data_IF_019923074058
#
_entry.id   IF_019923074058
#
_cell.length_a   1.000
_cell.length_b   1.000
_cell.length_c   1.000
_cell.angle_alpha   90.00
_cell.angle_beta   90.00
_cell.angle_gamma   90.00
#
_symmetry.space_group_name_H-M   'P 1'
#
loop_
_entity.id
_entity.type
_entity.pdbx_description
1 polymer ?
#
# COMPACT_ATOMS: atom_id res chain seq x y z
N UNK A 1 -53.32 26.04 -6.56
CA UNK A 1 -53.46 25.42 -8.35
C UNK A 1 -53.13 24.17 -8.83
N UNK A 2 -54.33 23.57 -9.45
CA UNK A 2 -54.31 22.34 -9.42
C UNK A 2 -53.61 21.88 -9.80
N UNK A 3 -52.88 21.22 -10.08
CA UNK A 3 -52.16 20.01 -11.65
C UNK A 3 -53.35 18.57 -11.87
N UNK A 4 -53.63 18.63 -13.25
CA UNK A 4 -54.32 17.82 -13.79
C UNK A 4 -53.30 16.73 -14.09
N UNK A 5 -53.25 15.30 -13.69
CA UNK A 5 -53.05 14.35 -13.94
C UNK A 5 -53.53 13.69 -15.21
N UNK A 6 -53.13 13.68 -16.78
CA UNK A 6 -53.39 12.94 -17.73
C UNK A 6 -53.49 11.92 -17.49
N UNK A 7 -54.45 11.00 -17.38
CA UNK A 7 -54.67 9.33 -17.56
C UNK A 7 -54.81 8.84 -18.34
N UNK A 8 -53.44 8.89 -19.72
CA UNK A 8 -53.67 8.04 -20.96
C UNK A 8 -53.38 6.52 -21.06
N UNK A 9 -54.13 5.49 -21.07
CA UNK A 9 -53.79 4.34 -20.87
C UNK A 9 -52.98 3.69 -22.05
N UNK A 10 -51.78 2.89 -21.95
CA UNK A 10 -50.92 2.51 -22.51
C UNK A 10 -50.94 1.69 -23.46
N UNK A 11 -50.74 2.42 -25.11
CA UNK A 11 -51.49 1.42 -26.08
C UNK A 11 -49.96 0.07 -26.19
N UNK A 12 -51.33 -1.21 -25.87
CA UNK A 12 -50.69 -2.42 -26.40
C UNK A 12 -50.00 -2.78 -27.54
N UNK A 13 -48.88 -2.28 -28.13
CA UNK A 13 -48.20 -2.85 -28.86
C UNK A 13 -48.46 -4.37 -29.57
N UNK A 14 -48.92 -4.49 -29.92
CA UNK A 14 -49.34 -5.90 -30.78
C UNK A 14 -47.90 -6.67 -31.22
N UNK A 15 -47.25 -7.42 -30.59
CA UNK A 15 -46.03 -7.94 -31.33
C UNK A 15 -46.66 -8.76 -32.80
N UNK A 16 -46.41 -8.62 -33.76
CA UNK A 16 -46.32 -8.97 -35.04
C UNK A 16 -45.00 -9.88 -35.25
N UNK A 17 -44.82 -11.12 -34.89
CA UNK A 17 -43.26 -11.49 -35.32
C UNK A 17 -43.15 -12.96 -35.09
N UNK A 18 -44.03 -13.37 -35.98
CA UNK A 18 -43.48 -15.24 -35.95
C UNK A 18 -42.07 -15.46 -36.23
N UNK A 19 -41.45 -16.10 -35.08
CA UNK A 19 -39.78 -16.54 -35.30
C UNK A 19 -39.65 -17.91 -36.10
N UNK A 20 -39.49 -17.29 -37.79
CA UNK A 20 -38.73 -18.33 -38.30
C UNK A 20 -37.76 -18.92 -38.22
N UNK A 21 -37.76 -19.93 -36.95
CA UNK A 21 -36.29 -20.28 -36.60
C UNK A 21 -35.76 -21.31 -37.61
N UNK A 22 -34.85 -20.52 -37.64
CA UNK A 22 -33.33 -20.96 -38.92
C UNK A 22 -32.39 -22.34 -37.64
N UNK A 23 -32.39 -23.14 -38.46
CA UNK A 23 -31.78 -24.77 -38.00
C UNK A 23 -29.78 -23.40 -37.59
N UNK A 24 -29.73 -23.13 -36.84
CA UNK A 24 -28.54 -22.48 -36.66
C UNK A 24 -27.83 -23.83 -35.81
N UNK A 25 -26.50 -24.57 -36.15
CA UNK A 25 -25.53 -25.17 -35.52
C UNK A 25 -25.02 -24.43 -34.54
N UNK A 26 -24.89 -24.95 -33.07
CA UNK A 26 -24.50 -24.00 -32.02
C UNK A 26 -22.86 -24.14 -32.19
N UNK A 27 -22.40 -22.99 -32.75
CA UNK A 27 -20.32 -22.80 -33.07
C UNK A 27 -20.41 -22.92 -31.10
N UNK A 28 -20.25 -23.88 -30.44
CA UNK A 28 -19.14 -24.96 -29.72
C UNK A 28 -17.96 -24.44 -29.84
N UNK A 29 -17.45 -23.21 -29.80
CA UNK A 29 -15.87 -23.22 -29.58
C UNK A 29 -15.20 -21.62 -29.83
N UNK A 30 -15.68 -20.46 -28.87
CA UNK A 30 -15.06 -19.22 -29.05
C UNK A 30 -14.62 -19.58 -26.93
N UNK A 31 -13.69 -19.97 -27.17
CA UNK A 31 -13.01 -20.22 -25.65
C UNK A 31 -12.74 -18.45 -25.11
N UNK A 32 -13.83 -18.04 -24.39
CA UNK A 32 -14.35 -17.13 -23.87
C UNK A 32 -12.88 -16.56 -23.07
N UNK A 33 -11.98 -15.97 -23.41
CA UNK A 33 -10.92 -15.24 -22.43
C UNK A 33 -11.35 -15.35 -21.44
N UNK A 34 -10.70 -15.56 -19.58
CA UNK A 34 -11.04 -15.56 -18.53
C UNK A 34 -11.97 -14.43 -18.03
N UNK A 35 -12.66 -14.33 -17.23
CA UNK A 35 -13.36 -13.12 -16.98
C UNK A 35 -12.46 -12.03 -16.46
N UNK A 36 -12.76 -10.98 -16.28
CA UNK A 36 -12.16 -9.42 -15.52
C UNK A 36 -12.03 -10.24 -13.87
N UNK A 37 -11.38 -9.90 -13.16
CA UNK A 37 -11.61 -9.55 -11.44
C UNK A 37 -12.49 -8.76 -11.32
N UNK A 38 -13.23 -9.26 -10.20
CA UNK A 38 -14.75 -8.22 -9.67
C UNK A 38 -13.79 -7.47 -8.56
N UNK A 39 -13.08 -7.01 -8.54
CA UNK A 39 -12.87 -5.82 -8.18
C UNK A 39 -12.70 -4.62 -8.67
N UNK A 40 -13.13 -3.33 -7.40
CA UNK A 40 -13.85 -2.26 -7.76
C UNK A 40 -12.48 -1.02 -8.46
N UNK A 41 -12.35 -0.60 -9.90
CA UNK A 41 -11.44 -0.26 -10.32
C UNK A 41 -10.86 0.88 -9.16
N UNK A 42 -10.10 0.69 -8.07
CA UNK A 42 -9.06 1.86 -7.59
C UNK A 42 -8.48 2.96 -8.29
N UNK A 43 -7.94 4.62 -8.26
CA UNK A 43 -7.40 5.17 -8.84
C UNK A 43 -6.11 4.81 -8.24
N UNK A 44 -4.83 5.91 -8.91
CA UNK A 44 -3.58 5.48 -8.35
C UNK A 44 -3.19 6.13 -7.41
N UNK A 45 -2.21 6.10 -6.64
CA UNK A 45 -1.72 6.63 -5.29
C UNK A 45 -0.47 6.22 -5.28
N UNK A 46 0.02 7.40 -4.25
CA UNK A 46 1.12 7.33 -3.91
C UNK A 46 1.79 6.60 -2.66
N UNK A 47 2.95 6.28 -1.98
CA UNK A 47 2.88 5.53 -0.74
C UNK A 47 3.36 6.25 -0.21
N UNK A 48 3.35 6.86 1.54
CA UNK A 48 3.88 7.98 2.25
C UNK A 48 4.21 7.71 3.04
N UNK A 49 5.84 7.42 3.83
CA UNK A 49 6.10 6.60 4.56
C UNK A 49 6.12 7.91 5.93
N UNK A 50 6.39 7.94 6.82
CA UNK A 50 6.52 8.51 8.19
C UNK A 50 7.04 7.70 9.12
N UNK A 51 8.09 8.90 9.80
CA UNK A 51 9.17 7.96 10.37
C UNK A 51 8.86 7.69 12.02
N UNK A 52 7.23 7.87 12.13
CA UNK A 52 6.97 7.50 13.35
C UNK A 52 6.09 5.94 13.18
N UNK A 53 5.65 5.24 11.90
CA UNK A 53 5.06 4.36 11.88
C UNK A 53 5.71 3.04 11.08
N UNK A 54 6.44 2.38 12.39
CA UNK A 54 7.12 1.45 12.43
C UNK A 54 5.72 -0.13 12.15
N UNK A 55 6.79 -1.22 12.33
CA UNK A 55 5.63 -2.70 12.10
C UNK A 55 6.83 -3.64 11.84
N UNK A 56 6.24 -5.02 12.18
CA UNK A 56 7.06 -6.37 11.36
C UNK A 56 6.22 -7.32 10.61
N UNK A 57 6.90 -7.08 9.10
CA UNK A 57 5.85 -8.09 8.65
C UNK A 57 7.38 -9.15 7.98
N UNK A 58 6.49 -10.45 8.16
CA UNK A 58 7.26 -11.63 7.54
C UNK A 58 8.88 -11.50 8.58
N UNK A 59 9.14 -11.43 9.41
CA UNK A 59 10.12 -10.98 10.36
C UNK A 59 10.88 -10.25 10.03
N UNK A 60 10.69 -8.93 9.50
CA UNK A 60 11.48 -7.75 9.00
C UNK A 60 10.82 -6.76 9.80
N UNK A 61 11.47 -5.62 10.41
CA UNK A 61 11.27 -4.56 10.65
C UNK A 61 11.50 -3.33 9.30
N UNK A 62 10.13 -3.05 9.31
CA UNK A 62 9.58 -2.01 7.68
C UNK A 62 8.60 -0.85 8.46
N UNK A 63 8.68 0.07 7.27
CA UNK A 63 7.73 1.27 7.60
C UNK A 63 6.33 0.90 7.24
N UNK A 64 5.39 1.04 7.79
CA UNK A 64 3.88 1.24 7.46
C UNK A 64 3.44 2.30 6.59
N UNK A 65 3.69 2.25 5.39
CA UNK A 65 3.27 3.27 4.86
C UNK A 65 1.79 3.61 4.30
N UNK A 66 1.41 4.81 4.22
CA UNK A 66 -0.11 5.17 3.87
C UNK A 66 -0.23 5.12 2.41
N UNK A 67 -1.29 5.10 1.81
CA UNK A 67 -1.75 5.46 0.56
C UNK A 67 -2.32 6.63 0.27
N UNK A 68 -1.50 7.59 -0.59
CA UNK A 68 -2.23 8.98 -0.93
C UNK A 68 -3.28 8.68 -2.50
N UNK A 69 -4.04 8.79 -1.98
CA UNK A 69 -5.04 8.31 -3.48
C UNK A 69 -5.11 9.69 -4.46
N UNK A 70 -5.12 9.14 -5.87
CA UNK A 70 -4.60 10.38 -6.69
C UNK A 70 -6.47 10.38 -7.29
N UNK A 71 -7.50 10.93 -6.02
CA UNK A 71 -8.90 10.61 -6.45
C UNK A 71 -9.04 12.49 -6.65
N UNK A 72 -9.45 12.73 -7.86
CA UNK A 72 -10.20 14.15 -7.87
C UNK A 72 -11.30 14.52 -6.61
N UNK A 73 -10.72 16.00 -5.79
CA UNK A 73 -11.93 16.36 -4.90
C UNK A 73 -11.58 15.69 -3.32
N UNK A 74 -10.83 14.49 -3.57
CA UNK A 74 -9.96 14.25 -2.18
C UNK A 74 -8.66 14.76 -1.89
N UNK A 75 -8.62 15.19 -0.63
CA UNK A 75 -7.11 15.51 -0.10
C UNK A 75 -6.64 16.62 -0.88
N UNK A 76 -7.04 17.32 -1.59
CA UNK A 76 -6.33 18.88 -2.21
C UNK A 76 -6.10 18.12 -3.57
N UNK A 77 -6.20 16.85 -3.85
CA UNK A 77 -6.16 16.12 -5.50
C UNK A 77 -6.93 17.24 -6.48
N UNK A 78 -6.55 17.95 -7.59
CA UNK A 78 -7.17 18.87 -8.48
C UNK A 78 -6.99 17.66 -9.65
N UNK A 79 -7.82 18.20 -10.62
CA UNK A 79 -7.72 17.75 -12.44
C UNK A 79 -7.83 19.44 -12.84
N UNK A 80 -6.27 19.26 -13.83
CA UNK A 80 -6.32 19.77 -14.47
C UNK A 80 -6.99 19.11 -16.14
N UNK A 81 -7.74 20.39 -16.25
CA UNK A 81 -8.94 19.82 -17.18
C UNK A 81 -8.24 20.11 -19.25
N UNK A 82 -7.37 20.99 -19.26
CA UNK A 82 -6.28 21.00 -20.21
C UNK A 82 -5.66 19.35 -20.37
N UNK A 83 -4.88 19.34 -19.28
CA UNK A 83 -4.03 18.08 -20.06
C UNK A 83 -4.89 16.65 -19.18
N UNK A 84 -5.56 16.71 -18.65
CA UNK A 84 -6.68 15.76 -18.67
C UNK A 84 -5.81 14.79 -17.71
N UNK A 85 -5.43 14.95 -16.48
CA UNK A 85 -4.51 14.68 -15.75
C UNK A 85 -4.40 15.44 -14.36
N UNK A 86 -4.63 14.10 -13.63
CA UNK A 86 -4.56 14.47 -12.09
C UNK A 86 -3.63 14.96 -11.37
N UNK A 87 -3.71 15.88 -10.75
CA UNK A 87 -2.68 16.98 -10.41
C UNK A 87 -3.02 16.92 -8.74
N UNK A 88 -1.06 16.30 -7.96
CA UNK A 88 -1.05 15.43 -6.82
C UNK A 88 -0.56 17.12 -5.91
N UNK A 89 0.15 17.75 -6.79
CA UNK A 89 1.10 18.66 -6.14
C UNK A 89 0.80 19.18 -4.13
N UNK A 90 -0.26 19.74 -4.49
CA UNK A 90 -1.29 19.93 -3.25
C UNK A 90 -1.26 19.05 -1.74
N UNK A 91 -1.77 17.60 -2.81
CA UNK A 91 -2.24 16.73 -1.82
C UNK A 91 -0.34 15.93 -1.11
N UNK A 92 0.51 16.38 -1.74
CA UNK A 92 1.91 15.98 -1.54
C UNK A 92 2.53 16.67 -0.99
N UNK A 93 2.44 18.37 -0.98
CA UNK A 93 2.75 19.38 -0.10
C UNK A 93 2.15 19.20 1.50
N UNK A 94 0.71 18.50 1.59
CA UNK A 94 0.17 18.64 2.27
C UNK A 94 0.39 16.96 3.33
N UNK A 95 0.92 16.22 2.33
CA UNK A 95 1.59 14.99 3.22
C UNK A 95 2.80 15.42 3.41
N UNK A 96 3.64 15.77 3.29
CA UNK A 96 4.88 16.38 3.58
C UNK A 96 4.70 17.52 4.69
N UNK A 97 4.04 18.32 4.47
CA UNK A 97 3.81 19.28 5.82
C UNK A 97 3.75 18.56 6.98
N UNK A 98 3.18 17.16 7.26
CA UNK A 98 2.76 16.45 8.15
C UNK A 98 3.63 15.32 8.79
N UNK A 99 5.56 16.04 7.77
CA UNK A 99 6.11 14.66 8.48
C UNK A 99 6.14 13.65 7.13
N UNK A 100 5.48 13.45 6.24
CA UNK A 100 5.46 12.12 5.71
C UNK A 100 6.10 12.96 3.77
N UNK A 101 6.83 11.15 3.69
CA UNK A 101 7.80 11.42 2.66
C UNK A 101 6.63 10.36 1.95
N UNK A 102 6.45 11.41 0.41
CA UNK A 102 6.29 10.86 -0.60
C UNK A 102 6.79 10.12 -1.71
N UNK A 103 6.98 8.74 -1.36
CA UNK A 103 7.43 7.86 -2.31
C UNK A 103 7.18 7.62 -3.62
N UNK A 104 7.82 8.38 -5.05
CA UNK A 104 7.52 8.50 -6.15
C UNK A 104 7.30 6.94 -7.15
N UNK A 105 6.83 7.21 -7.52
CA UNK A 105 6.35 5.63 -8.35
C UNK A 105 7.35 4.75 -9.01
N UNK A 106 7.88 5.62 -9.62
CA UNK A 106 9.29 5.57 -10.63
C UNK A 106 10.68 5.52 -9.10
N UNK A 107 10.33 4.82 -8.04
CA UNK A 107 11.52 4.95 -7.08
C UNK A 107 12.40 3.83 -7.33
N UNK A 108 12.29 2.54 -8.28
CA UNK A 108 12.77 1.85 -8.36
C UNK A 108 12.94 1.48 -9.77
N UNK A 109 13.70 3.06 -10.10
CA UNK A 109 13.98 3.74 -11.26
C UNK A 109 13.02 3.26 -12.65
N UNK A 110 13.56 3.98 -14.03
CA UNK A 110 12.79 4.09 -15.16
C UNK A 110 11.79 3.01 -15.73
N UNK A 111 10.64 2.94 -15.41
CA UNK A 111 9.94 2.33 -16.20
C UNK A 111 9.58 0.83 -14.82
N UNK A 112 9.93 1.26 -13.99
CA UNK A 112 9.41 0.49 -12.87
C UNK A 112 8.53 0.84 -11.57
N UNK A 113 7.37 0.60 -11.47
CA UNK A 113 6.89 0.94 -10.96
C UNK A 113 6.12 0.04 -9.77
N UNK A 114 5.73 0.60 -8.43
CA UNK A 114 5.36 -0.45 -7.07
C UNK A 114 3.84 -0.87 -7.35
N UNK A 115 3.54 0.19 -8.39
CA UNK A 115 1.97 -0.16 -8.73
C UNK A 115 1.67 -0.81 -9.83
N UNK A 116 0.50 -1.34 -10.35
CA UNK A 116 0.67 -1.98 -11.59
C UNK A 116 -1.29 -1.71 -12.23
N UNK A 117 -1.11 -1.53 -13.28
CA UNK A 117 -2.68 -1.62 -13.93
C UNK A 117 -3.48 -2.63 -14.32
N UNK A 118 -4.52 -3.02 -13.26
CA UNK A 118 -5.43 -4.42 -14.08
C UNK A 118 -6.24 -4.15 -15.42
N UNK A 119 -6.39 -5.82 -15.86
CA UNK A 119 -7.31 -5.41 -16.65
C UNK A 119 -8.74 -5.22 -15.82
N UNK A 120 -9.70 -4.40 -16.93
CA UNK A 120 -10.24 -3.98 -16.10
C UNK A 120 -10.60 -2.50 -15.25
N UNK A 121 -9.59 -2.10 -15.26
CA UNK A 121 -9.18 -0.58 -15.02
C UNK A 121 -8.97 -0.90 -13.39
N UNK A 122 -8.43 0.67 -12.99
CA UNK A 122 -7.69 0.69 -11.96
C UNK A 122 -6.59 0.20 -11.51
N UNK A 123 -5.83 0.79 -10.17
CA UNK A 123 -4.11 0.47 -9.81
C UNK A 123 -3.84 -0.63 -8.54
N UNK A 124 -3.19 -1.33 -8.37
CA UNK A 124 -3.10 -2.48 -7.76
C UNK A 124 -1.57 -2.60 -7.18
N UNK A 125 -1.16 -3.01 -5.96
CA UNK A 125 0.53 -3.08 -5.71
C UNK A 125 1.08 -4.06 -6.73
N UNK A 126 2.02 -4.31 -6.96
CA UNK A 126 3.00 -4.81 -7.58
C UNK A 126 3.07 -6.63 -7.33
N UNK A 127 2.68 -6.71 -5.76
CA UNK A 127 2.66 -7.77 -5.22
C UNK A 127 1.19 -8.66 -4.72
N UNK A 128 0.26 -7.69 -5.04
CA UNK A 128 -0.80 -7.91 -5.13
C UNK A 128 -1.14 -9.21 -6.39
N UNK A 129 -1.80 -9.96 -6.52
CA UNK A 129 -2.56 -11.12 -7.02
C UNK A 129 -4.12 -11.03 -7.04
N UNK A 130 -4.96 -10.47 -8.23
CA UNK A 130 -6.00 -10.72 -8.32
C UNK A 130 -6.72 -11.58 -9.15
N UNK A 131 -7.85 -12.53 -8.59
CA UNK A 131 -8.54 -13.75 -9.31
C UNK A 131 -9.75 -13.12 -10.70
N UNK A 132 -9.66 -14.11 -11.72
CA UNK A 132 -10.11 -13.87 -12.56
C UNK A 132 -12.11 -13.85 -11.99
N UNK A 133 -13.06 -12.96 -12.27
CA UNK A 133 -14.29 -13.04 -11.98
C UNK A 133 -14.72 -13.22 -10.47
N UNK A 134 -13.04 -12.24 -9.64
CA UNK A 134 -13.41 -13.23 -8.36
C UNK A 134 -13.01 -11.36 -7.55
N UNK A 135 -13.68 -11.17 -6.22
CA UNK A 135 -13.32 -10.04 -5.61
C UNK A 135 -11.94 -9.89 -4.44
N UNK A 136 -11.28 -11.67 -4.79
CA UNK A 136 -10.41 -12.19 -3.44
C UNK A 136 -9.08 -11.67 -4.19
N UNK A 137 -8.31 -11.15 -2.89
CA UNK A 137 -6.87 -11.03 -3.56
C UNK A 137 -5.90 -11.91 -2.71
N UNK A 138 -4.85 -12.07 -3.56
CA UNK A 138 -3.30 -12.38 -2.59
C UNK A 138 -2.27 -11.28 -2.54
N UNK A 139 -1.80 -11.03 -1.50
CA UNK A 139 -0.65 -10.26 -1.35
C UNK A 139 0.89 -11.11 -1.19
N UNK A 140 1.60 -11.16 -1.73
CA UNK A 140 3.04 -11.52 -1.68
C UNK A 140 3.65 -10.84 -0.18
N UNK A 141 3.40 -11.04 0.64
CA UNK A 141 3.97 -10.32 2.16
C UNK A 141 5.08 -10.44 1.72
N UNK A 142 5.86 -11.11 2.02
CA UNK A 142 7.78 -11.65 1.52
C UNK A 142 8.10 -10.59 0.90
N UNK A 143 7.45 -10.26 -0.38
CA UNK A 143 7.91 -9.85 -1.71
C UNK A 143 7.75 -7.97 -1.22
N UNK A 144 7.39 -8.36 -0.60
CA UNK A 144 6.80 -6.70 -0.24
C UNK A 144 7.41 -6.28 0.87
N UNK A 145 7.79 -6.94 1.83
CA UNK A 145 8.97 -7.19 3.25
C UNK A 145 9.87 -6.34 2.75
N UNK A 146 10.57 -7.32 2.09
CA UNK A 146 11.74 -7.48 1.37
C UNK A 146 11.45 -6.20 0.34
N UNK A 147 11.02 -5.68 -0.59
CA UNK A 147 11.13 -4.19 -1.49
C UNK A 147 11.13 -3.14 -0.73
N UNK A 148 10.63 -3.32 0.80
CA UNK A 148 10.61 -2.01 1.64
C UNK A 148 11.39 -2.04 2.38
N UNK A 149 12.34 -3.30 2.90
CA UNK A 149 13.79 -3.24 3.40
C UNK A 149 14.71 -2.46 2.08
N UNK A 150 14.45 -3.27 0.90
CA UNK A 150 15.47 -2.36 0.21
C UNK A 150 15.66 -0.50 -0.13
N UNK A 151 14.10 -0.26 0.39
CA UNK A 151 14.05 1.28 0.26
C UNK A 151 14.98 1.71 1.15
N UNK A 152 15.16 1.30 3.23
CA UNK A 152 15.79 1.73 3.83
C UNK A 152 17.51 1.50 3.28
N UNK A 153 18.01 0.05 2.70
CA UNK A 153 19.60 -0.21 2.35
C UNK A 153 19.93 0.71 1.47
N UNK A 154 18.74 1.15 0.51
CA UNK A 154 19.17 1.94 -0.86
C UNK A 154 19.33 3.73 -0.12
N UNK A 155 19.42 3.72 1.35
CA UNK A 155 18.86 5.41 1.86
C UNK A 155 17.68 6.18 1.37
N UNK A 156 17.00 5.42 0.59
CA UNK A 156 15.65 6.16 0.03
C UNK A 156 14.76 6.72 0.96
N UNK A 157 14.61 5.74 2.40
CA UNK A 157 13.91 5.37 3.42
C UNK A 157 15.18 5.77 4.68
N UNK A 158 15.26 6.44 5.60
CA UNK A 158 15.67 6.50 6.83
C UNK A 158 15.36 5.16 7.56
N UNK A 159 16.95 4.82 8.41
CA UNK A 159 16.54 3.31 8.56
C UNK A 159 15.51 3.88 10.25
N UNK A 160 14.94 3.20 10.71
CA UNK A 160 13.98 3.28 12.01
C UNK A 160 14.85 3.89 13.52
N UNK A 161 14.30 4.93 13.55
CA UNK A 161 14.31 5.60 15.45
C UNK A 161 14.54 4.62 16.38
N UNK A 162 15.20 4.75 17.43
CA UNK A 162 15.82 3.98 18.42
C UNK A 162 14.69 3.98 18.89
N UNK A 163 14.31 5.05 19.64
CA UNK A 163 13.00 5.11 20.28
C UNK A 163 11.36 4.65 19.74
N UNK A 164 11.51 4.67 18.44
CA UNK A 164 10.26 3.72 17.99
C UNK A 164 10.66 2.22 17.99
N UNK A 165 11.84 1.74 17.91
CA UNK A 165 12.15 0.46 18.57
C UNK A 165 11.62 -0.01 19.57
N UNK A 166 11.93 0.92 20.44
CA UNK A 166 12.03 0.18 21.72
C UNK A 166 10.41 0.58 21.83
N UNK A 167 9.80 1.50 21.82
CA UNK A 167 8.48 1.45 21.80
C UNK A 167 7.55 0.27 20.94
N UNK A 168 8.21 -0.05 20.26
CA UNK A 168 7.57 -1.26 19.39
C UNK A 168 7.45 -2.64 20.18
N UNK A 169 8.87 -2.82 20.77
CA UNK A 169 9.19 -4.14 21.62
C UNK A 169 8.41 -4.13 22.81
N UNK A 170 8.08 -2.65 23.20
CA UNK A 170 7.19 -2.63 24.89
C UNK A 170 6.08 -3.10 24.11
N UNK A 171 4.98 -2.90 22.66
CA UNK A 171 4.12 -3.55 22.00
C UNK A 171 3.80 -4.86 22.09
N UNK A 172 5.21 -5.16 21.07
CA UNK A 172 5.15 -7.07 21.09
C UNK A 172 5.23 -7.67 22.61
N UNK A 173 6.03 -6.98 23.75
CA UNK A 173 6.54 -7.81 24.87
C UNK A 173 4.29 -8.01 25.68
N UNK A 174 4.08 -6.89 25.47
CA UNK A 174 2.92 -6.76 26.58
C UNK A 174 2.01 -7.80 25.29
N UNK A 175 1.72 -7.73 23.86
CA UNK A 175 0.91 -8.33 23.56
C UNK A 175 1.22 -10.04 23.40
N UNK A 176 2.70 -10.12 23.77
CA UNK A 176 2.96 -11.88 24.04
C UNK A 176 2.39 -12.10 25.40
N UNK A 177 2.21 -11.44 26.63
CA UNK A 177 1.87 -11.65 27.76
C UNK A 177 0.47 -12.03 27.50
N UNK A 178 -0.36 -10.90 26.67
CA UNK A 178 -1.84 -11.03 26.53
C UNK A 178 -2.55 -12.12 26.07
N UNK A 179 -1.30 -12.49 25.01
CA UNK A 179 -1.85 -13.95 24.20
C UNK A 179 -1.67 -15.10 25.50
N UNK A 180 0.04 -15.26 26.20
CA UNK A 180 0.11 -16.09 26.80
C UNK A 180 -1.17 -16.43 27.86
N UNK A 181 -1.58 -15.56 28.66
CA UNK A 181 -2.88 -15.68 29.20
C UNK A 181 -4.00 -16.22 28.67
N UNK A 182 -4.37 -15.44 27.25
CA UNK A 182 -5.16 -16.51 26.65
C UNK A 182 -4.89 -17.97 26.06
N UNK A 183 -3.71 -17.92 26.24
CA UNK A 183 -3.12 -19.42 25.65
C UNK A 183 -3.40 -20.53 26.27
N UNK A 184 -3.21 -20.28 27.96
CA UNK A 184 -3.37 -21.28 28.99
C UNK A 184 -4.84 -21.76 29.15
N UNK A 185 -5.85 -21.21 28.25
CA UNK A 185 -7.32 -22.05 28.23
C UNK A 185 -7.54 -22.31 26.87
N UNK A 186 -6.57 -22.37 25.93
CA UNK A 186 -6.40 -23.15 24.23
C UNK A 186 -5.41 -22.47 23.66
N UNK A 187 -4.71 -24.04 23.51
CA UNK A 187 -4.10 -24.51 21.93
C UNK A 187 -3.40 -23.36 20.86
N UNK A 188 -4.80 -23.08 20.70
CA UNK A 188 -4.73 -22.03 19.52
C UNK A 188 -3.95 -20.72 19.72
N UNK A 189 -3.51 -20.32 20.80
CA UNK A 189 -2.90 -19.28 20.95
C UNK A 189 -1.59 -19.79 21.02
N UNK A 190 -0.97 -20.79 20.70
CA UNK A 190 0.70 -20.93 21.25
C UNK A 190 1.24 -20.53 19.71
N UNK A 191 0.81 -20.92 18.72
CA UNK A 191 1.19 -20.01 17.25
C UNK A 191 1.53 -18.95 17.12
N UNK A 192 0.18 -18.33 17.65
CA UNK A 192 0.33 -16.71 17.67
C UNK A 192 1.25 -16.01 19.04
N UNK A 193 1.57 -16.70 19.67
CA UNK A 193 2.93 -16.37 21.08
C UNK A 193 4.08 -16.52 20.29
N UNK A 194 4.32 -17.73 19.61
CA UNK A 194 5.66 -18.24 18.90
C UNK A 194 5.67 -17.16 17.84
N UNK A 195 4.47 -16.73 17.15
CA UNK A 195 4.62 -15.78 15.78
C UNK A 195 5.05 -14.23 16.38
N UNK A 196 4.32 -13.80 17.84
CA UNK A 196 4.74 -12.37 18.60
C UNK A 196 6.22 -12.63 18.52
N UNK A 197 7.13 -13.92 19.55
CA UNK A 197 8.06 -13.54 19.88
C UNK A 197 9.55 -13.12 18.83
N UNK A 198 8.97 -14.23 17.25
CA UNK A 198 9.48 -14.37 16.27
C UNK A 198 9.70 -12.49 15.83
N UNK A 199 8.29 -12.31 15.70
CA UNK A 199 8.73 -10.41 15.92
C UNK A 199 9.27 -9.39 16.66
N UNK A 200 9.79 -9.70 18.15
CA UNK A 200 9.87 -9.22 18.83
C UNK A 200 11.47 -9.49 18.42
N UNK A 201 11.89 -10.09 18.57
CA UNK A 201 13.24 -10.81 17.94
C UNK A 201 13.62 -9.97 17.27
N UNK A 202 13.29 -9.82 15.57
CA UNK A 202 13.59 -9.16 14.79
C UNK A 202 13.06 -7.77 15.05
N UNK A 203 12.56 -6.84 16.04
CA UNK A 203 12.59 -5.79 16.33
C UNK A 203 14.05 -6.08 17.37
N UNK A 204 14.25 -6.65 18.13
CA UNK A 204 15.89 -6.07 18.99
C UNK A 204 17.11 -6.37 18.13
N UNK A 205 16.87 -7.44 17.13
CA UNK A 205 18.26 -7.33 16.78
C UNK A 205 18.20 -6.18 15.28
N UNK A 206 17.25 -5.61 15.09
CA UNK A 206 17.25 -4.11 14.23
C UNK A 206 17.25 -2.86 15.22
N UNK A 207 17.10 -3.39 16.62
CA UNK A 207 17.52 -2.73 17.89
C UNK A 207 19.51 -2.03 17.14
N UNK A 208 19.76 -3.57 17.68
CA UNK A 208 21.31 -3.61 18.13
C UNK A 208 21.78 -3.04 16.50
N UNK A 209 21.69 -3.96 15.47
CA UNK A 209 22.07 -3.09 13.96
C UNK A 209 21.95 -1.84 13.99
N UNK A 210 20.82 -0.97 14.50
CA UNK A 210 21.09 0.76 14.23
C UNK A 210 21.91 1.12 15.41
N UNK A 211 22.16 0.66 16.70
CA UNK A 211 23.12 1.02 17.72
C UNK A 211 24.52 1.16 16.99
N UNK A 212 24.77 -0.09 16.49
CA UNK A 212 25.80 -0.42 15.90
C UNK A 212 26.52 0.76 14.21
N UNK A 213 25.40 1.37 14.12
CA UNK A 213 26.16 2.33 12.80
C UNK A 213 25.95 3.93 13.28
N UNK A 214 25.43 3.72 14.68
CA UNK A 214 25.57 5.52 15.23
C UNK A 214 26.74 5.42 16.19
N UNK A 215 27.21 4.31 16.21
CA UNK A 215 28.96 4.24 16.74
C UNK A 215 29.64 4.27 15.96
N UNK A 216 29.66 4.37 14.66
CA UNK A 216 30.43 4.48 13.16
C UNK A 216 30.37 5.56 13.06
N UNK A 217 29.48 6.72 13.08
CA UNK A 217 29.39 7.90 12.78
C UNK A 217 30.01 8.85 13.54
N UNK A 218 30.14 8.53 15.01
CA UNK A 218 30.73 9.16 16.19
C UNK A 218 32.26 9.69 15.88
N UNK A 219 33.07 8.68 15.27
CA UNK A 219 34.62 8.64 15.11
C UNK A 219 35.15 9.37 14.29
N UNK A 220 34.49 10.03 13.45
CA UNK A 220 35.08 11.27 12.20
C UNK A 220 35.00 12.35 13.39
N UNK A 221 35.66 13.03 14.39
CA UNK A 221 35.99 13.81 14.66
C UNK A 221 36.50 14.98 13.43
N UNK A 222 36.07 15.87 13.30
CA UNK A 222 36.85 16.79 11.55
C UNK A 222 37.68 17.20 12.56
N UNK A 223 38.97 16.70 11.83
CA UNK A 223 40.25 16.98 12.25
C UNK A 223 40.23 18.70 12.06
N UNK A 224 40.05 19.77 12.81
CA UNK A 224 39.71 20.97 13.26
C UNK A 224 41.01 22.04 12.99
N UNK A 225 42.08 21.31 13.42
CA UNK A 225 43.46 21.40 13.17
C UNK A 225 43.75 22.02 11.53
N UNK A 226 42.59 22.12 10.89
CA UNK A 226 43.38 23.15 9.35
C UNK A 226 42.52 24.23 8.83
N UNK A 227 42.22 25.01 10.30
CA UNK A 227 41.70 26.86 10.11
C UNK A 227 43.53 27.23 10.10
N UNK A 228 43.91 27.90 9.16
CA UNK A 228 44.74 28.93 8.99
C UNK A 228 45.07 29.79 9.63
N UNK A 229 45.27 29.99 11.00
CA UNK A 229 45.50 31.45 11.48
C UNK A 229 45.83 32.65 10.46
N UNK A 230 45.26 33.73 9.79
CA UNK A 230 45.98 34.61 9.42
C UNK A 230 46.15 35.40 9.73
N UNK A 231 47.59 35.40 9.79
CA UNK A 231 48.26 36.46 10.12
C UNK A 231 47.98 38.25 10.06
N UNK A 232 47.47 38.63 11.06
CA UNK A 232 47.39 40.53 10.88
C UNK A 232 48.48 40.94 10.29
#
# INVERSE_FOLDING_TARGET
>A
MATRVDDTPPKQRRSRGGADAEEATPELGGVAGPPAPKVTPEPPYLFVYHPERWGVIEGLVVPILSKLVAKKGVNGVDWDERSKKVLMETAVAQAQAKGGTVIPWAVDGRGRSYIKRVKGGGWVSRWETLYPGSSQRTVDSVGYATWLRSLIDRGVLPNPPLYVLAELAEQLQARIGELAKKGAMNGAYEVRVQRAQRDLEAVLAETERCEDLDEEEGEEEPDLDGVPRGTV
#
